data_IF_570332746109
#
_entry.id   IF_570332746109
#
_cell.length_a   1.000
_cell.length_b   1.000
_cell.length_c   1.000
_cell.angle_alpha   90.00
_cell.angle_beta   90.00
_cell.angle_gamma   90.00
#
_symmetry.space_group_name_H-M   'P 1'
#
loop_
_entity.id
_entity.type
_entity.pdbx_description
1 polymer ?
#
# COMPACT_ATOMS: atom_id res chain seq x y z
N UNK A 1 -3.37 -5.21 3.15
CA UNK A 1 -2.32 -4.70 4.39
C UNK A 1 -2.33 -5.26 5.61
N UNK A 2 -1.26 -5.32 6.54
CA UNK A 2 -1.55 -5.99 7.86
C UNK A 2 -1.35 -5.17 8.63
N UNK A 3 -1.61 -4.33 10.17
CA UNK A 3 -1.17 -3.66 10.86
C UNK A 3 -0.95 -4.31 11.72
N UNK A 4 0.94 -3.46 12.45
CA UNK A 4 0.83 -3.94 14.08
C UNK A 4 -0.07 -3.22 14.81
N UNK A 5 0.40 -3.76 16.01
CA UNK A 5 -0.14 -3.24 17.60
C UNK A 5 0.25 -1.55 17.30
N UNK A 6 1.28 -1.80 17.10
CA UNK A 6 1.42 0.21 16.98
C UNK A 6 1.49 0.56 16.03
N UNK A 7 0.69 0.33 14.86
CA UNK A 7 -0.39 1.02 14.04
C UNK A 7 0.60 0.97 12.77
N UNK A 8 1.83 0.74 12.62
CA UNK A 8 3.17 0.18 11.37
C UNK A 8 2.07 -0.70 10.61
N UNK A 9 2.98 -0.63 9.31
CA UNK A 9 2.31 -1.80 8.33
C UNK A 9 3.47 -2.80 8.72
N UNK A 10 3.10 -3.96 9.06
CA UNK A 10 3.31 -5.11 9.04
C UNK A 10 3.89 -5.58 7.37
N UNK A 11 2.80 -5.99 6.77
CA UNK A 11 2.71 -6.34 5.28
C UNK A 11 2.05 -6.02 4.67
N UNK A 12 1.78 -5.84 3.29
CA UNK A 12 1.67 -5.37 2.03
C UNK A 12 1.61 -5.86 0.87
N UNK A 13 0.63 -6.11 0.60
CA UNK A 13 1.05 -7.47 -1.05
C UNK A 13 1.36 -5.64 -2.51
N UNK A 14 1.59 -6.31 -3.25
CA UNK A 14 1.66 -6.18 -4.54
C UNK A 14 2.75 -4.68 -4.61
N UNK A 15 4.10 -5.02 -3.47
CA UNK A 15 4.93 -4.02 -2.81
C UNK A 15 6.29 -4.51 -3.68
N UNK A 16 7.11 -3.11 -4.42
CA UNK A 16 8.29 -3.05 -4.92
C UNK A 16 9.03 -3.55 -3.99
N UNK A 17 10.20 -4.59 -4.01
CA UNK A 17 11.43 -4.92 -3.75
C UNK A 17 12.53 -3.70 -3.20
N UNK A 18 12.22 -2.43 -3.45
CA UNK A 18 13.03 -1.45 -3.37
C UNK A 18 12.40 -0.84 -1.81
N UNK A 19 11.05 -0.71 -1.47
CA UNK A 19 10.91 -0.54 -0.25
C UNK A 19 10.14 -1.15 0.70
N UNK A 20 10.30 -0.58 1.83
CA UNK A 20 9.60 -0.98 3.22
C UNK A 20 7.48 -0.99 3.14
N UNK A 21 7.32 -2.32 3.45
CA UNK A 21 5.94 -1.79 3.15
C UNK A 21 5.41 -0.98 4.30
N UNK A 22 6.31 -0.30 5.19
CA UNK A 22 5.37 1.26 5.86
C UNK A 22 5.45 2.28 4.30
N UNK A 23 6.87 2.22 3.77
CA UNK A 23 6.76 3.33 2.53
C UNK A 23 5.72 2.62 1.73
N UNK A 24 5.85 1.90 1.27
CA UNK A 24 4.55 1.34 0.17
C UNK A 24 3.70 2.10 0.93
N UNK A 25 2.86 1.21 1.89
CA UNK A 25 1.90 2.09 2.00
C UNK A 25 1.34 3.67 2.16
N UNK A 26 2.75 3.85 2.57
CA UNK A 26 2.31 5.68 2.41
C UNK A 26 2.59 6.16 0.94
N UNK A 27 3.24 5.53 0.30
CA UNK A 27 3.08 5.97 -1.07
C UNK A 27 2.18 5.43 -1.97
N UNK A 28 1.14 4.51 -2.06
CA UNK A 28 0.06 3.93 -2.29
C UNK A 28 -1.36 5.23 -1.85
N UNK A 29 -1.52 5.26 -0.31
CA UNK A 29 -2.18 6.47 0.44
C UNK A 29 -1.52 7.89 -0.10
N UNK A 30 -0.94 8.48 -0.47
CA UNK A 30 -0.32 9.53 -0.85
C UNK A 30 -1.05 9.87 -2.59
N UNK A 31 -0.95 8.72 -3.20
CA UNK A 31 -0.96 9.15 -4.67
C UNK A 31 -2.48 8.03 -4.89
N UNK A 32 -3.25 7.68 -4.06
CA UNK A 32 -4.41 7.30 -4.59
C UNK A 32 -5.81 8.15 -3.16
N UNK A 33 -6.79 8.52 -4.35
CA UNK A 33 -7.61 8.81 -3.07
C UNK A 33 -8.78 7.90 -3.14
N UNK A 34 -10.08 8.11 -1.68
CA UNK A 34 -10.77 6.64 -1.75
C UNK A 34 -10.85 5.39 -2.25
N UNK A 35 -9.23 4.87 -2.39
CA UNK A 35 -9.23 3.49 -2.87
C UNK A 35 -8.44 2.69 -1.49
N UNK A 36 -8.62 3.44 -0.81
CA UNK A 36 -8.78 2.61 0.61
C UNK A 36 -9.64 2.27 1.31
N UNK A 37 -9.37 0.80 1.86
CA UNK A 37 -10.69 0.16 2.51
C UNK A 37 -10.09 0.06 4.00
N UNK A 38 -10.65 0.41 5.07
CA UNK A 38 -10.11 -0.52 5.94
C UNK A 38 -11.49 -1.25 6.47
N UNK A 39 -10.76 -2.23 6.69
CA UNK A 39 -10.73 -3.66 7.44
C UNK A 39 -10.62 -4.04 9.13
N UNK A 40 -11.76 -4.69 9.70
CA UNK A 40 -11.62 -5.47 11.15
C UNK A 40 -10.41 -5.90 11.39
N UNK A 41 -10.04 -5.43 12.58
CA UNK A 41 -8.74 -6.18 12.88
C UNK A 41 -7.25 -5.88 12.66
N UNK A 42 -7.10 -4.66 12.49
CA UNK A 42 -5.94 -3.88 11.91
C UNK A 42 -5.55 -4.77 10.62
N UNK A 43 -6.68 -4.64 9.50
CA UNK A 43 -6.58 -4.97 8.43
C UNK A 43 -7.02 -4.06 7.44
N UNK A 44 -6.88 -3.90 6.09
CA UNK A 44 -6.94 -3.21 4.80
C UNK A 44 -6.66 -3.47 3.27
N UNK A 45 -7.54 -3.09 2.45
CA UNK A 45 -7.31 -3.01 1.04
C UNK A 45 -7.26 -1.73 0.27
N UNK A 46 -6.42 -1.72 -0.58
CA UNK A 46 -6.30 -0.74 -1.50
C UNK A 46 -7.51 -1.26 -2.78
N UNK A 47 -8.12 -1.00 -2.90
CA UNK A 47 -8.72 -1.26 -4.65
C UNK A 47 -8.24 -0.45 -5.42
N UNK A 48 -7.42 -1.12 -6.26
CA UNK A 48 -6.85 -0.10 -7.26
C UNK A 48 -6.51 -1.42 -8.77
N UNK A 49 -6.93 -0.65 -9.72
CA UNK A 49 -6.69 -1.82 -10.68
C UNK A 49 -5.37 -1.55 -11.14
N UNK A 50 -5.01 -2.84 -11.74
CA UNK A 50 -3.72 -3.42 -11.93
C UNK A 50 -3.06 -2.33 -13.34
N UNK A 51 -3.51 -1.03 -13.50
CA UNK A 51 -3.08 -0.42 -14.71
C UNK A 51 -2.70 0.46 -13.39
N UNK A 52 -3.39 1.34 -12.69
CA UNK A 52 -3.04 2.29 -11.44
C UNK A 52 -1.71 1.60 -10.93
N UNK A 53 -1.62 0.47 -9.85
CA UNK A 53 -0.85 0.09 -9.64
C UNK A 53 0.56 -0.50 -10.13
N UNK A 54 0.23 -0.95 -11.35
CA UNK A 54 1.84 -0.78 -12.22
C UNK A 54 2.22 0.70 -12.58
N UNK A 55 1.53 1.67 -12.76
CA UNK A 55 2.20 3.48 -12.83
C UNK A 55 2.45 3.64 -11.20
N UNK A 56 2.15 3.73 -10.48
CA UNK A 56 2.86 3.75 -8.79
C UNK A 56 3.93 2.54 -9.11
N UNK A 57 4.30 1.46 -9.39
CA UNK A 57 5.28 0.53 -8.97
C UNK A 57 6.62 1.37 -9.85
N UNK A 58 6.12 1.59 -10.84
CA UNK A 58 7.20 2.71 -12.44
C UNK A 58 8.00 3.61 -11.42
N UNK A 59 6.93 4.52 -10.97
CA UNK A 59 7.37 6.06 -10.43
C UNK A 59 8.68 5.61 -9.24
N UNK A 60 8.51 4.51 -8.77
CA UNK A 60 9.35 4.23 -7.65
C UNK A 60 10.54 3.59 -8.32
N UNK A 61 10.63 2.86 -9.16
CA UNK A 61 11.58 1.99 -9.64
C UNK A 61 12.29 3.59 -10.63
N UNK A 62 11.99 4.36 -10.89
CA UNK A 62 13.20 5.53 -11.83
C UNK A 62 14.42 6.31 -10.83
#
# INVERSE_FOLDING_TARGET
>A
VRFNNDATVSEIGERPSALTAQNWFNHLSRNTQNCYESLSGGRGVFRLSTEQLNVLKQEISV
#
